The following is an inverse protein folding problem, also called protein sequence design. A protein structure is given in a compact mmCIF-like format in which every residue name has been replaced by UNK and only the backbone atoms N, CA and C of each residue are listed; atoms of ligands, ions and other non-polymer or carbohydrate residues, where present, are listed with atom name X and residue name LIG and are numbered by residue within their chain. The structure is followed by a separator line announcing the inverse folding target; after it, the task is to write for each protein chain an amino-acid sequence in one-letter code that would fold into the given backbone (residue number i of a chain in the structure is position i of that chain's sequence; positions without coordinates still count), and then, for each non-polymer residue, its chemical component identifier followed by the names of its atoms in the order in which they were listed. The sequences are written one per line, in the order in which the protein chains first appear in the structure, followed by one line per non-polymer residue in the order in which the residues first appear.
data_IF_818737001933
#
_entry.id   IF_818737001933
#
_cell.length_a   1.000
_cell.length_b   1.000
_cell.length_c   1.000
_cell.angle_alpha   90.00
_cell.angle_beta   90.00
_cell.angle_gamma   90.00
#
_symmetry.space_group_name_H-M   'P 1'
#
loop_
_entity.id
_entity.type
_entity.pdbx_description
1 polymer ?
#
# COMPACT_ATOMS: atom_id res chain seq x y z
N UNK A 1 -8.06 -6.51 -4.45
CA UNK A 1 -8.10 -6.88 -2.87
C UNK A 1 -6.48 -6.72 -2.56
N UNK A 2 -6.32 -6.26 -1.24
CA UNK A 2 -4.88 -5.40 -0.61
C UNK A 2 -5.42 -6.64 0.47
N UNK A 3 -4.21 -7.69 0.78
CA UNK A 3 -4.06 -8.20 1.31
C UNK A 3 -2.74 -7.34 2.80
N UNK A 4 -3.40 -7.84 3.81
CA UNK A 4 -2.51 -6.99 5.06
C UNK A 4 -1.31 -7.88 5.72
N UNK A 5 -0.55 -7.76 5.98
CA UNK A 5 0.50 -8.33 6.41
C UNK A 5 0.16 -9.35 7.89
N UNK A 6 -1.03 -8.97 8.61
CA UNK A 6 -1.81 -9.54 9.35
C UNK A 6 -2.99 -10.69 8.72
N UNK A 7 -2.92 -11.15 7.85
CA UNK A 7 -3.74 -11.89 7.14
C UNK A 7 -5.02 -11.52 6.76
N UNK A 8 -5.63 -10.42 6.61
CA UNK A 8 -6.80 -9.66 6.26
C UNK A 8 -6.58 -9.57 5.35
N UNK A 9 -7.52 -9.49 4.16
CA UNK A 9 -7.74 -8.75 3.02
C UNK A 9 -8.51 -7.37 3.06
N UNK A 10 -8.06 -6.19 2.63
CA UNK A 10 -9.05 -5.28 2.58
C UNK A 10 -9.86 -4.90 0.82
N UNK A 11 -10.47 -4.64 0.54
CA UNK A 11 -11.26 -3.88 -0.23
C UNK A 11 -10.89 -2.32 -0.75
N UNK A 12 -9.55 -1.97 -1.01
CA UNK A 12 -8.89 -0.48 -1.56
C UNK A 12 -9.53 0.47 -0.08
N UNK A 13 -9.06 -0.04 0.68
CA UNK A 13 -8.87 0.37 2.09
C UNK A 13 -7.85 1.05 2.80
N UNK A 14 -7.56 2.47 3.10
CA UNK A 14 -6.26 3.23 3.56
C UNK A 14 -5.72 2.27 4.34
N UNK A 15 -6.82 2.09 5.07
CA UNK A 15 -6.11 1.19 6.59
C UNK A 15 -6.41 0.09 6.59
N UNK A 16 -5.80 -1.38 7.57
CA UNK A 16 -6.38 -2.45 7.55
C UNK A 16 -7.54 -2.14 8.77
N UNK A 17 -8.53 -3.14 8.56
CA UNK A 17 -9.92 -3.12 9.23
C UNK A 17 -9.76 -4.09 10.28
N UNK A 18 -8.58 -4.64 10.51
CA UNK A 18 -8.39 -5.68 11.92
C UNK A 18 -7.15 -5.11 12.65
N UNK A 19 -5.86 -4.48 11.87
CA UNK A 19 -4.98 -4.03 12.35
C UNK A 19 -5.10 -2.44 12.88
N UNK A 20 -5.59 -1.65 11.87
CA UNK A 20 -5.51 -0.37 11.75
C UNK A 20 -4.40 0.55 10.88
N UNK A 21 -3.42 -0.56 10.81
CA UNK A 21 -2.40 -0.02 10.21
C UNK A 21 -2.52 0.61 8.61
N UNK A 22 -2.10 1.79 7.90
CA UNK A 22 -1.69 2.16 7.06
C UNK A 22 -1.47 1.16 6.07
N UNK A 23 -2.26 0.95 5.32
CA UNK A 23 -1.50 0.24 3.68
C UNK A 23 -0.57 0.88 2.59
N UNK A 24 0.37 0.62 2.60
CA UNK A 24 1.03 0.68 1.07
C UNK A 24 1.60 0.15 0.53
N UNK A 25 1.53 0.14 -0.87
CA UNK A 25 2.46 -0.28 -1.75
C UNK A 25 3.43 -0.17 -2.06
N UNK A 26 4.51 -0.84 -3.16
CA UNK A 26 6.31 -0.12 -3.09
C UNK A 26 6.27 0.12 -4.57
N UNK A 27 6.24 1.57 -4.82
CA UNK A 27 6.85 1.82 -6.06
C UNK A 27 7.37 0.86 -6.66
N UNK A 28 7.00 0.31 -8.63
CA UNK A 28 7.71 -0.68 -8.95
C UNK A 28 9.43 0.03 -9.15
N UNK A 29 9.16 1.20 -9.90
CA UNK A 29 10.72 2.05 -10.04
C UNK A 29 11.54 2.25 -9.59
N UNK A 30 11.15 3.11 -8.05
CA UNK A 30 11.84 3.34 -7.19
C UNK A 30 12.08 2.93 -5.38
N UNK A 31 10.67 1.44 -5.60
CA UNK A 31 11.00 0.80 -4.83
C UNK A 31 10.61 1.42 -3.29
N UNK A 32 9.87 3.07 -3.54
CA UNK A 32 9.20 3.76 -1.63
C UNK A 32 7.81 3.14 -1.51
N UNK A 33 7.51 3.33 -0.45
CA UNK A 33 6.09 3.16 0.04
C UNK A 33 5.41 4.88 -0.60
N UNK A 34 4.30 4.17 -1.07
CA UNK A 34 3.36 4.53 -1.53
C UNK A 34 1.60 4.18 -1.31
N UNK A 35 0.81 5.42 -0.70
CA UNK A 35 -0.16 4.99 -0.45
C UNK A 35 -1.61 4.36 -1.27
N UNK A 36 -2.26 3.43 -1.01
CA UNK A 36 -3.12 3.08 -1.88
C UNK A 36 -3.86 3.96 -2.83
N UNK A 37 -4.14 4.73 -2.04
CA UNK A 37 -5.07 6.08 -2.88
C UNK A 37 -4.40 7.06 -3.05
N UNK A 38 -2.81 7.26 -3.90
CA UNK A 38 -2.00 8.05 -4.99
C UNK A 38 -2.40 6.92 -5.99
N UNK A 39 -2.62 7.95 -7.24
CA UNK A 39 -1.94 7.49 -8.42
C UNK A 39 -1.01 7.63 -8.97
N UNK A 40 -0.25 8.39 -7.94
CA UNK A 40 1.39 8.53 -8.77
C UNK A 40 2.32 8.13 -7.40
N UNK A 41 3.66 7.90 -7.64
CA UNK A 41 5.00 7.86 -6.59
C UNK A 41 5.16 9.31 -6.40
N UNK A 42 4.80 9.96 -4.88
CA UNK A 42 5.32 11.18 -4.64
C UNK A 42 6.95 11.31 -5.10
N UNK A 43 7.98 10.25 -4.84
CA UNK A 43 9.07 10.40 -4.82
C UNK A 43 9.64 10.46 -5.95
N UNK A 44 8.89 9.77 -7.18
CA UNK A 44 9.73 9.55 -8.37
C UNK A 44 8.66 9.87 -9.81
N UNK A 45 7.82 10.49 -9.43
CA UNK A 45 6.12 11.02 -10.46
C UNK A 45 5.66 9.23 -10.89
N UNK A 46 6.09 8.62 -10.76
CA UNK A 46 5.47 7.13 -11.42
C UNK A 46 4.15 7.08 -11.27
N UNK A 47 3.21 6.64 -12.16
CA UNK A 47 2.42 5.96 -11.87
C UNK A 47 2.39 5.12 -11.15
N UNK A 48 1.52 4.47 -10.19
CA UNK A 48 1.08 3.63 -9.47
C UNK A 48 0.00 2.49 -10.05
N UNK A 49 0.07 1.30 -10.28
CA UNK A 49 -0.91 0.42 -10.60
C UNK A 49 -1.81 0.18 -8.73
N UNK A 50 -3.41 0.44 -9.14
CA UNK A 50 -4.47 0.47 -7.78
C UNK A 50 -3.96 -0.95 -7.29
N UNK A 51 -3.42 -1.99 -8.12
CA UNK A 51 -3.75 -3.56 -7.62
C UNK A 51 -2.71 -3.64 -6.82
N UNK A 52 -1.31 -2.96 -7.16
CA UNK A 52 -0.03 -3.77 -5.75
C UNK A 52 -0.40 -4.08 -4.70
N UNK A 53 -0.43 -5.22 -4.81
CA UNK A 53 0.14 -6.35 -3.18
C UNK A 53 0.57 -5.34 -1.83
N UNK A 54 -0.04 -4.34 -1.35
CA UNK A 54 0.06 -3.48 -0.43
C UNK A 54 0.55 -4.66 0.98
N UNK A 55 2.00 -3.92 1.65
CA UNK A 55 2.43 -4.23 2.84
C UNK A 55 2.02 -3.67 4.10
N UNK A 56 2.48 -3.73 5.08
CA UNK A 56 1.86 -2.94 6.21
C UNK A 56 3.77 -2.28 6.43
N UNK A 57 3.66 -0.93 6.66
CA UNK A 57 4.58 -0.62 7.58
C UNK A 57 4.64 -0.71 8.77
N UNK A 58 4.62 -1.73 9.37
CA UNK A 58 4.95 -1.74 10.65
C UNK A 58 6.62 -1.64 10.55
N UNK A 59 6.64 -0.02 11.69
CA UNK A 59 8.11 -0.64 12.22
C UNK A 59 8.08 -1.87 13.37
N UNK A 60 8.96 -2.24 12.75
CA UNK A 60 9.48 -3.89 13.57
C UNK A 60 9.51 -3.34 15.32
#
# INVERSE_FOLDING_TARGET
MVRCICGTDNMEKKYCTNCGTQLLYDCEKCKKPVAITEKFCGSCGTKTPHYAKAYNTHPR
#
